data_IF_346193464555
#
_entry.id   IF_346193464555
#
_cell.length_a   1.000
_cell.length_b   1.000
_cell.length_c   1.000
_cell.angle_alpha   90.00
_cell.angle_beta   90.00
_cell.angle_gamma   90.00
#
_symmetry.space_group_name_H-M   'P 1'
#
loop_
_entity.id
_entity.type
_entity.pdbx_description
1 polymer ?
#
# COMPACT_ATOMS: atom_id res chain seq x y z
N UNK A 1 -16.24 26.26 -25.86
CA UNK A 1 -15.76 26.90 -25.16
C UNK A 1 -15.94 27.11 -23.28
N UNK A 2 -17.02 26.93 -22.68
CA UNK A 2 -17.62 27.06 -21.45
C UNK A 2 -17.06 25.81 -21.04
N UNK A 3 -16.84 24.08 -21.52
CA UNK A 3 -16.59 23.13 -21.03
C UNK A 3 -15.36 22.95 -20.83
N UNK A 4 -14.38 23.28 -21.57
CA UNK A 4 -12.97 23.66 -21.09
C UNK A 4 -12.48 24.38 -20.25
N UNK A 5 -13.28 25.63 -20.06
CA UNK A 5 -12.58 26.86 -18.74
C UNK A 5 -13.19 25.73 -17.24
N UNK A 6 -14.14 24.79 -17.57
CA UNK A 6 -14.61 24.44 -16.57
C UNK A 6 -13.55 23.43 -15.91
N UNK A 7 -13.31 22.43 -16.71
CA UNK A 7 -12.00 21.01 -16.44
C UNK A 7 -10.68 21.81 -16.44
N UNK A 8 -10.35 23.05 -16.44
CA UNK A 8 -9.32 23.77 -16.62
C UNK A 8 -9.32 24.08 -15.36
N UNK A 9 -10.46 24.44 -14.48
CA UNK A 9 -10.49 25.42 -13.21
C UNK A 9 -10.64 24.25 -12.16
N UNK A 10 -11.11 23.14 -12.03
CA UNK A 10 -11.02 22.26 -11.46
C UNK A 10 -9.66 21.34 -11.70
N UNK A 11 -9.20 21.41 -12.60
CA UNK A 11 -7.79 21.05 -12.31
C UNK A 11 -7.00 21.50 -11.22
N UNK A 12 -6.97 23.01 -11.18
CA UNK A 12 -6.38 23.77 -10.90
C UNK A 12 -6.64 23.74 -9.31
N UNK A 13 -8.04 23.40 -9.17
CA UNK A 13 -8.33 23.60 -7.44
C UNK A 13 -7.92 22.02 -7.02
N UNK A 14 -8.14 20.83 -7.41
CA UNK A 14 -8.05 19.75 -6.78
C UNK A 14 -5.97 19.79 -6.96
N UNK A 15 -5.30 20.30 -7.98
CA UNK A 15 -4.10 20.33 -7.75
C UNK A 15 -3.66 21.18 -6.63
N UNK A 16 -4.22 22.75 -6.63
CA UNK A 16 -4.16 23.13 -5.28
C UNK A 16 -4.49 22.59 -3.79
N UNK A 17 -5.50 21.89 -4.11
CA UNK A 17 -5.81 20.77 -2.89
C UNK A 17 -4.96 20.07 -2.03
N UNK A 18 -4.25 19.08 -3.44
CA UNK A 18 -3.03 18.23 -3.31
C UNK A 18 -1.52 18.69 -2.78
N UNK A 19 -1.48 20.09 -3.46
CA UNK A 19 -0.05 20.75 -3.06
C UNK A 19 -0.10 21.28 -1.51
N UNK A 20 -0.93 21.98 -1.30
CA UNK A 20 -1.06 22.73 -0.46
C UNK A 20 -1.81 22.48 0.75
N UNK A 21 -2.41 21.10 0.88
CA UNK A 21 -3.14 20.63 1.73
C UNK A 21 -3.08 19.20 2.06
N UNK A 22 -3.36 18.24 0.91
CA UNK A 22 -3.02 17.02 1.63
C UNK A 22 -1.63 16.57 1.89
N UNK A 23 -0.91 16.91 0.82
CA UNK A 23 0.57 16.45 0.84
C UNK A 23 1.53 17.19 2.39
N UNK A 24 1.62 18.56 2.42
CA UNK A 24 1.55 18.95 3.34
C UNK A 24 1.33 18.48 4.78
N UNK A 25 -0.03 18.21 4.99
CA UNK A 25 -0.68 17.52 6.23
C UNK A 25 -0.02 16.20 6.35
N UNK A 26 -0.21 15.06 5.52
CA UNK A 26 0.61 14.03 5.56
C UNK A 26 1.83 13.89 5.58
N UNK A 27 3.22 14.72 5.46
CA UNK A 27 4.30 14.40 5.49
C UNK A 27 4.50 15.44 6.86
N UNK A 28 3.56 16.43 7.43
CA UNK A 28 3.85 16.80 8.69
C UNK A 28 3.27 15.74 10.04
N UNK A 29 2.35 15.53 9.33
CA UNK A 29 1.83 14.69 10.51
C UNK A 29 1.55 12.97 10.74
N UNK A 30 2.00 12.73 9.53
CA UNK A 30 1.67 11.23 9.10
C UNK A 30 3.28 10.21 9.13
N UNK A 31 4.11 10.93 9.53
CA UNK A 31 5.64 10.20 9.57
C UNK A 31 5.23 9.62 10.94
N UNK A 32 5.76 8.59 11.04
CA UNK A 32 6.32 8.25 12.73
C UNK A 32 7.92 8.34 12.43
N UNK A 33 8.34 8.72 13.39
CA UNK A 33 10.05 9.29 13.40
C UNK A 33 10.31 8.41 14.48
N UNK A 34 9.87 7.45 15.16
CA UNK A 34 9.94 6.54 16.41
C UNK A 34 10.43 5.32 15.96
N UNK A 35 9.26 4.80 15.04
CA UNK A 35 9.35 3.59 14.94
C UNK A 35 9.07 3.14 13.41
N UNK A 36 9.48 3.68 12.85
CA UNK A 36 9.11 4.32 10.91
C UNK A 36 8.13 4.48 10.55
N UNK A 37 7.95 4.71 9.15
CA UNK A 37 6.63 3.97 8.56
C UNK A 37 5.55 5.31 8.80
N UNK A 38 4.28 5.31 8.49
CA UNK A 38 2.98 5.88 8.27
C UNK A 38 2.07 5.98 9.07
N UNK A 39 1.83 6.79 10.39
CA UNK A 39 0.73 6.87 10.69
C UNK A 39 -0.78 6.76 10.46
N UNK A 40 -1.73 5.80 10.96
CA UNK A 40 -3.09 5.51 9.91
C UNK A 40 -4.34 6.03 10.74
N UNK A 41 -3.68 6.66 11.86
CA UNK A 41 -5.31 6.82 12.72
C UNK A 41 -5.09 8.51 13.13
N UNK A 42 -5.23 9.51 12.06
CA UNK A 42 -5.07 10.71 12.53
C UNK A 42 -6.34 11.08 12.67
N UNK A 43 -6.80 12.29 13.49
CA UNK A 43 -7.87 13.05 13.12
C UNK A 43 -7.38 14.02 12.02
N UNK A 44 -8.94 14.58 11.31
CA UNK A 44 -8.37 16.12 10.50
C UNK A 44 -7.44 17.19 10.87
N UNK A 45 -7.80 17.29 11.99
CA UNK A 45 -6.56 18.45 12.79
C UNK A 45 -4.70 17.67 12.90
N UNK A 46 -4.89 16.41 12.47
CA UNK A 46 -3.49 15.54 12.93
C UNK A 46 -2.92 15.19 14.53
N UNK A 47 -3.99 15.04 14.88
CA UNK A 47 -4.04 14.91 16.27
C UNK A 47 -3.79 12.99 16.42
N UNK A 48 -3.14 12.50 16.52
CA UNK A 48 -2.89 10.87 16.59
C UNK A 48 -3.42 10.38 17.79
N UNK A 49 -4.48 9.46 17.79
CA UNK A 49 -5.54 8.84 18.53
C UNK A 49 -5.28 7.69 18.70
N UNK A 50 -4.57 7.01 17.56
CA UNK A 50 -4.21 5.46 17.55
C UNK A 50 -2.59 4.88 17.09
N UNK A 51 -1.82 4.16 17.53
CA UNK A 51 -0.56 3.65 17.13
C UNK A 51 -0.50 2.65 15.79
N UNK A 52 -1.55 1.98 16.22
CA UNK A 52 -1.55 0.66 15.51
C UNK A 52 -1.42 1.39 13.66
N UNK A 53 -0.74 0.22 12.97
CA UNK A 53 -0.74 1.11 11.60
C UNK A 53 -1.02 -0.43 11.00
N UNK A 54 -2.28 0.20 9.57
CA UNK A 54 -2.64 -0.25 8.34
C UNK A 54 -1.47 -0.71 7.54
N UNK A 55 -1.40 -1.77 7.62
CA UNK A 55 -0.24 -2.49 6.12
C UNK A 55 -0.78 -2.12 4.57
N UNK A 56 -2.02 -1.74 4.56
CA UNK A 56 -2.41 -1.50 3.40
C UNK A 56 -2.27 0.16 3.53
N UNK A 57 -1.82 0.65 3.93
CA UNK A 57 -1.57 2.35 4.23
C UNK A 57 -0.39 2.38 3.93
N UNK A 58 0.24 2.14 4.47
CA UNK A 58 2.10 1.59 4.50
C UNK A 58 2.20 1.61 2.96
N UNK A 59 1.70 0.46 2.45
CA UNK A 59 2.21 0.33 0.76
C UNK A 59 1.52 1.71 -0.21
N UNK A 60 0.18 2.13 0.18
CA UNK A 60 -0.46 3.15 -0.46
C UNK A 60 0.76 4.38 -0.17
N UNK A 61 1.17 4.83 1.06
CA UNK A 61 1.81 5.60 0.86
C UNK A 61 3.40 5.95 0.39
N UNK A 62 3.76 4.67 0.39
CA UNK A 62 5.43 4.27 -0.31
C UNK A 62 5.02 4.28 -1.75
N UNK A 63 3.74 4.08 -2.51
CA UNK A 63 3.28 4.18 -3.73
C UNK A 63 3.06 5.64 -3.81
N UNK A 64 2.56 6.58 -3.46
CA UNK A 64 2.08 7.59 -3.82
C UNK A 64 3.03 8.31 -3.65
N UNK A 65 3.88 8.78 -2.44
CA UNK A 65 5.05 9.44 -2.41
C UNK A 65 6.41 9.25 -3.45
N UNK A 66 6.31 7.69 -4.15
CA UNK A 66 6.95 7.71 -5.21
C UNK A 66 6.79 8.11 -6.18
N UNK A 67 5.36 7.88 -6.48
CA UNK A 67 4.73 8.29 -8.10
C UNK A 67 4.62 10.14 -8.03
N UNK A 68 4.67 10.57 -6.61
CA UNK A 68 4.80 12.03 -7.10
C UNK A 68 6.07 12.60 -7.31
N UNK A 69 6.94 12.03 -6.95
CA UNK A 69 8.86 11.92 -7.07
C UNK A 69 8.87 11.90 -8.19
N UNK A 70 8.32 10.78 -9.16
CA UNK A 70 8.27 10.40 -10.72
C UNK A 70 7.51 11.37 -11.63
N UNK A 71 6.42 12.29 -10.84
CA UNK A 71 5.62 13.14 -11.37
C UNK A 71 5.93 14.60 -11.22
N UNK A 72 6.40 15.14 -10.38
CA UNK A 72 7.11 16.64 -10.30
C UNK A 72 8.39 16.31 -9.92
N UNK A 73 9.42 15.40 -9.87
CA UNK A 73 10.72 15.52 -9.99
C UNK A 73 11.12 14.83 -8.21
N UNK A 74 12.32 14.68 -8.69
CA UNK A 74 13.20 14.00 -6.85
C UNK A 74 12.82 15.31 -5.65
N UNK A 75 12.57 14.88 -4.79
CA UNK A 75 12.34 15.51 -3.47
C UNK A 75 12.52 14.40 -2.54
N UNK A 76 13.50 15.09 -1.52
CA UNK A 76 14.45 14.36 -0.53
C UNK A 76 13.32 13.84 0.45
N UNK A 77 12.34 14.86 0.92
CA UNK A 77 11.18 14.28 1.86
C UNK A 77 9.99 13.53 1.45
N UNK A 78 9.78 13.24 0.20
CA UNK A 78 9.19 12.32 -0.04
C UNK A 78 9.42 11.08 -0.43
N UNK A 79 10.79 10.55 -1.13
CA UNK A 79 11.85 9.96 -1.33
C UNK A 79 12.03 8.91 0.26
N UNK A 80 12.56 10.08 1.36
CA UNK A 80 12.80 9.26 2.81
C UNK A 80 11.13 8.89 3.26
N UNK A 81 10.38 9.54 3.05
CA UNK A 81 8.72 9.23 3.58
C UNK A 81 8.40 7.72 2.93
N UNK A 82 8.39 7.51 1.36
CA UNK A 82 8.19 6.33 0.71
C UNK A 82 9.37 5.37 1.45
N UNK A 83 10.29 5.61 1.52
CA UNK A 83 11.77 4.52 1.81
C UNK A 83 11.09 4.16 3.26
N UNK A 84 10.80 4.77 4.04
CA UNK A 84 10.49 4.86 5.64
C UNK A 84 9.21 3.62 6.02
N UNK A 85 8.16 4.10 4.41
CA UNK A 85 6.77 3.42 4.60
C UNK A 85 7.46 1.52 4.48
N UNK A 86 8.60 1.40 2.80
CA UNK A 86 8.64 0.28 2.58
C UNK A 86 9.61 -0.21 3.54
N UNK A 87 10.78 0.42 4.31
CA UNK A 87 11.58 -0.50 5.55
C UNK A 87 10.70 -1.19 6.52
N UNK A 88 9.40 -0.17 6.60
CA UNK A 88 8.85 -0.79 7.87
C UNK A 88 7.86 -2.10 7.44
N UNK A 89 7.62 -1.69 6.11
CA UNK A 89 7.08 -3.34 6.07
C UNK A 89 7.80 -4.62 5.57
N UNK A 90 9.23 -4.13 5.21
CA UNK A 90 9.65 -5.46 5.25
C UNK A 90 10.37 -5.87 6.63
N UNK A 91 10.49 -4.82 7.40
CA UNK A 91 10.99 -5.09 8.81
C UNK A 91 9.50 -5.90 9.60
N UNK A 92 8.85 -5.34 9.59
CA UNK A 92 7.36 -5.82 10.40
C UNK A 92 6.01 -6.19 10.07
N UNK A 93 6.17 -6.60 8.64
CA UNK A 93 4.53 -6.22 8.05
C UNK A 93 4.25 -8.10 7.21
N UNK A 94 5.91 -8.64 6.97
CA UNK A 94 6.09 -10.02 6.81
C UNK A 94 5.61 -11.21 7.57
N UNK A 95 5.00 -12.09 7.70
CA UNK A 95 4.83 -12.94 8.84
C UNK A 95 5.93 -14.14 8.35
N UNK A 96 7.11 -14.44 9.43
CA UNK A 96 8.09 -14.90 8.70
C UNK A 96 7.35 -16.97 8.49
N UNK A 97 6.64 -16.91 9.18
CA UNK A 97 6.04 -18.45 9.22
C UNK A 97 5.44 -18.80 7.82
N UNK A 98 4.73 -18.06 7.02
CA UNK A 98 4.26 -18.39 5.88
C UNK A 98 4.34 -17.62 4.51
N UNK A 99 5.60 -16.24 5.14
CA UNK A 99 5.40 -15.43 3.98
C UNK A 99 4.28 -14.40 3.39
N UNK A 100 3.16 -14.88 4.18
CA UNK A 100 1.95 -13.86 3.75
C UNK A 100 2.20 -12.07 4.71
N UNK A 101 1.60 -11.47 4.40
CA UNK A 101 1.72 -10.33 5.33
C UNK A 101 0.34 -10.04 6.11
N UNK A 102 0.49 -9.57 7.34
CA UNK A 102 -0.45 -8.97 8.02
C UNK A 102 -1.35 -8.07 7.49
N UNK A 103 -2.21 -7.42 8.15
CA UNK A 103 -3.39 -6.72 7.31
C UNK A 103 -2.85 -5.09 8.32
N UNK A 104 -2.80 -5.58 9.96
CA UNK A 104 -2.76 -4.69 10.68
C UNK A 104 -1.21 -5.30 11.71
N UNK A 105 -0.94 -4.24 12.32
CA UNK A 105 0.47 -4.02 13.34
C UNK A 105 0.22 -3.15 14.39
N UNK A 106 0.97 -3.50 15.08
CA UNK A 106 0.89 -2.11 16.67
C UNK A 106 2.28 -1.16 15.46
N UNK A 107 2.00 -0.23 16.65
CA UNK A 107 3.06 1.01 16.36
C UNK A 107 4.88 0.49 16.01
N UNK A 108 4.71 -0.11 17.16
CA UNK A 108 6.38 -0.82 16.90
C UNK A 108 6.60 -2.07 16.25
N UNK A 109 5.55 -2.47 15.35
CA UNK A 109 5.39 -2.94 14.56
C UNK A 109 5.07 -5.18 15.06
N UNK A 110 4.30 -5.16 16.36
CA UNK A 110 3.77 -6.36 16.40
C UNK A 110 2.60 -6.51 15.54
N UNK A 111 2.14 -7.84 15.48
CA UNK A 111 1.68 -8.81 14.79
C UNK A 111 -0.16 -8.45 15.40
N UNK A 112 -1.14 -7.66 14.97
CA UNK A 112 -2.14 -7.92 15.83
C UNK A 112 -3.52 -8.28 14.69
N UNK A 113 -3.62 -8.62 13.33
CA UNK A 113 -4.48 -9.05 12.71
C UNK A 113 -3.84 -9.22 11.18
N UNK A 114 -4.26 -10.92 11.03
CA UNK A 114 -3.96 -11.16 9.66
C UNK A 114 -5.95 -11.76 8.83
N UNK A 115 -5.38 -11.60 7.06
CA UNK A 115 -6.25 -11.63 7.00
C UNK A 115 -6.51 -12.98 5.47
N UNK A 116 -7.81 -13.23 5.14
CA UNK A 116 -7.67 -14.02 3.79
C UNK A 116 -7.19 -13.62 2.62
N UNK A 117 -7.65 -12.73 2.67
CA UNK A 117 -7.23 -12.12 1.05
C UNK A 117 -6.12 -11.52 1.18
N UNK A 118 -5.20 -11.61 -0.05
CA UNK A 118 -3.49 -11.22 -0.37
C UNK A 118 -3.73 -9.94 -0.30
N UNK A 119 -4.62 -9.03 -0.42
CA UNK A 119 -4.27 -7.29 -0.67
C UNK A 119 -3.37 -6.67 0.14
N UNK A 120 -3.40 -7.24 1.09
CA UNK A 120 -1.53 -6.45 1.59
C UNK A 120 -0.69 -6.84 0.71
N UNK A 121 -0.51 -7.44 0.79
CA UNK A 121 0.36 -8.24 -0.48
C UNK A 121 0.55 -7.59 -2.03
N UNK A 122 -0.71 -7.19 -2.92
CA UNK A 122 -0.93 -6.62 -3.65
C UNK A 122 -0.21 -4.53 -3.26
N UNK A 123 -0.80 -4.57 -2.14
CA UNK A 123 -0.48 -2.78 -1.85
C UNK A 123 1.05 -2.88 -1.85
N UNK A 124 1.95 -3.72 -1.03
CA UNK A 124 3.53 -3.87 -1.05
C UNK A 124 3.88 -4.42 -2.46
N UNK A 125 3.52 -5.20 -3.44
CA UNK A 125 3.85 -5.27 -4.88
C UNK A 125 3.89 -3.88 -5.59
N UNK A 126 2.57 -3.28 -5.25
CA UNK A 126 2.88 -2.02 -6.52
C UNK A 126 3.59 -0.58 -5.54
N UNK A 127 3.86 -1.11 -4.24
CA UNK A 127 4.65 0.30 -3.59
C UNK A 127 5.94 -0.12 -3.92
N UNK A 128 6.59 -1.38 -4.20
CA UNK A 128 7.99 -1.82 -4.33
C UNK A 128 8.58 -1.36 -6.01
N UNK A 129 7.35 -1.42 -6.53
CA UNK A 129 7.28 -1.45 -8.30
C UNK A 129 7.05 0.26 -8.31
N UNK A 130 6.71 0.88 -7.68
CA UNK A 130 6.81 2.15 -8.50
C UNK A 130 8.13 2.72 -7.52
N UNK A 131 8.53 2.18 -6.33
CA UNK A 131 10.05 2.92 -6.06
C UNK A 131 10.52 2.50 -6.68
N UNK A 132 10.93 1.46 -6.98
CA UNK A 132 12.03 0.60 -7.74
C UNK A 132 12.06 1.48 -9.19
N UNK A 133 11.12 1.52 -9.66
CA UNK A 133 11.09 2.34 -11.01
C UNK A 133 11.48 4.07 -11.30
N UNK A 134 10.71 4.43 -10.36
CA UNK A 134 11.58 5.61 -9.61
C UNK A 134 12.80 5.95 -9.34
N UNK A 135 13.29 4.85 -8.68
CA UNK A 135 14.71 5.74 -8.04
C UNK A 135 15.75 4.75 -8.46
N UNK A 136 15.19 3.69 -9.25
CA UNK A 136 16.48 2.89 -9.62
C UNK A 136 16.90 1.71 -8.85
N UNK A 137 16.03 1.34 -7.88
CA UNK A 137 16.42 0.31 -7.06
C UNK A 137 15.80 -1.15 -7.16
N UNK A 138 16.83 -1.79 -7.83
CA UNK A 138 16.68 -3.34 -8.19
C UNK A 138 16.71 -4.11 -7.29
N UNK A 139 16.51 -4.13 -6.09
CA UNK A 139 16.31 -4.99 -4.96
C UNK A 139 14.77 -4.77 -4.74
N UNK A 140 13.80 -3.74 -4.50
CA UNK A 140 12.93 -3.75 -4.34
C UNK A 140 11.64 -4.48 -5.41
N UNK A 141 12.68 -4.43 -7.05
CA UNK A 141 11.50 -4.64 -8.27
C UNK A 141 12.11 -6.36 -8.09
N UNK A 142 12.70 -6.80 -7.56
CA UNK A 142 12.83 -8.21 -7.35
C UNK A 142 11.86 -8.16 -6.39
N UNK A 143 11.71 -7.68 -5.07
CA UNK A 143 10.60 -8.01 -4.18
C UNK A 143 8.91 -7.97 -4.75
N UNK A 144 9.14 -6.80 -5.73
CA UNK A 144 8.02 -7.03 -6.77
C UNK A 144 7.41 -8.05 -7.07
N UNK A 145 8.46 -8.25 -8.01
CA UNK A 145 8.38 -9.77 -8.98
C UNK A 145 8.15 -10.74 -7.85
N UNK A 146 9.08 -11.48 -7.31
CA UNK A 146 8.45 -12.52 -6.14
C UNK A 146 7.26 -12.09 -5.61
N UNK A 147 7.04 -11.81 -4.98
CA UNK A 147 5.48 -11.43 -4.27
C UNK A 147 4.54 -11.07 -5.18
N UNK A 148 4.76 -11.01 -6.65
CA UNK A 148 3.73 -10.46 -7.76
C UNK A 148 3.58 -12.37 -7.97
N UNK A 149 4.65 -13.17 -8.54
CA UNK A 149 4.19 -14.11 -8.26
C UNK A 149 3.64 -15.01 -7.13
N UNK A 150 3.78 -14.98 -6.15
CA UNK A 150 3.53 -15.82 -4.88
C UNK A 150 2.09 -15.37 -4.78
N UNK A 151 1.22 -14.28 -5.12
CA UNK A 151 0.00 -13.83 -4.98
C UNK A 151 -0.88 -14.55 -6.59
N UNK A 152 0.36 -14.58 -7.54
CA UNK A 152 -0.50 -15.40 -8.69
C UNK A 152 -0.74 -16.70 -8.35
N UNK A 153 0.11 -17.48 -8.01
CA UNK A 153 0.26 -18.65 -7.72
C UNK A 153 -1.14 -19.31 -6.39
N UNK A 154 -1.12 -18.36 -5.65
CA UNK A 154 -2.07 -18.08 -4.75
C UNK A 154 -3.47 -18.25 -5.64
N UNK A 155 -4.03 -17.03 -6.82
CA UNK A 155 -5.02 -16.84 -6.76
C UNK A 155 -5.29 -17.99 -7.77
N UNK A 156 -4.66 -18.66 -8.68
CA UNK A 156 -4.42 -19.58 -9.65
C UNK A 156 -4.73 -21.06 -8.81
N UNK A 157 -4.43 -21.15 -7.66
CA UNK A 157 -4.56 -22.40 -7.09
C UNK A 157 -4.39 -22.10 -5.59
N UNK A 158 -5.63 -21.34 -4.73
CA UNK A 158 -5.46 -21.25 -3.55
C UNK A 158 -5.52 -22.61 -2.37
N UNK A 159 -5.32 -23.61 -2.63
CA UNK A 159 -4.53 -24.85 -2.74
C UNK A 159 -3.31 -24.45 -1.66
N UNK A 160 -2.76 -23.71 -2.71
CA UNK A 160 -1.02 -23.67 -2.32
C UNK A 160 -0.59 -21.73 -1.44
N UNK A 161 -1.99 -21.88 -1.10
CA UNK A 161 -1.85 -20.23 0.42
C UNK A 161 -1.66 -21.33 1.03
N UNK A 162 -0.30 -20.55 1.80
CA UNK A 162 0.47 -21.29 3.32
C UNK A 162 -0.25 -21.26 4.24
N UNK A 163 -1.61 -19.77 4.89
CA UNK A 163 -2.16 -19.24 5.54
C UNK A 163 -3.37 -20.05 5.13
N UNK A 164 -3.67 -21.32 5.78
CA UNK A 164 -4.99 -22.12 5.53
C UNK A 164 -5.95 -21.45 6.54
N UNK A 165 -6.76 -20.64 5.40
CA UNK A 165 -8.44 -20.50 6.88
C UNK A 165 -9.55 -21.39 6.47
N UNK A 166 -10.50 -21.30 7.08
CA UNK A 166 -11.75 -21.23 6.62
C UNK A 166 -12.41 -21.15 5.58
N UNK A 167 -12.76 -21.28 4.49
CA UNK A 167 -13.32 -20.88 3.33
C UNK A 167 -14.21 -20.00 3.79
N UNK A 168 -14.80 -19.11 2.86
CA UNK A 168 -15.80 -18.11 3.40
C UNK A 168 -16.98 -18.63 2.48
N UNK A 169 -17.06 -19.65 1.64
CA UNK A 169 -18.48 -20.24 0.74
C UNK A 169 -18.19 -21.59 1.76
N UNK A 170 -19.31 -22.45 1.73
CA UNK A 170 -19.41 -24.28 1.90
C UNK A 170 -19.33 -24.68 0.55
N UNK A 171 -17.89 -25.48 0.41
CA UNK A 171 -17.53 -26.10 -0.63
C UNK A 171 -18.29 -27.26 -1.80
N UNK A 172 -18.71 -27.01 -2.72
CA UNK A 172 -19.69 -27.82 -3.55
C UNK A 172 -21.20 -27.65 -3.40
N UNK A 173 -21.75 -26.44 -2.60
CA UNK A 173 -22.89 -26.08 -2.59
C UNK A 173 -23.10 -25.20 -3.91
N UNK A 174 -22.29 -24.07 -4.25
CA UNK A 174 -22.64 -23.14 -5.23
C UNK A 174 -20.75 -22.76 -5.63
N UNK A 175 -21.08 -22.90 -6.59
CA UNK A 175 -19.66 -21.66 -7.00
C UNK A 175 -19.63 -20.53 -7.14
N UNK A 176 -18.98 -20.05 -6.62
CA UNK A 176 -18.91 -18.52 -6.41
C UNK A 176 -17.61 -18.07 -6.58
N UNK A 177 -17.19 -17.14 -7.13
CA UNK A 177 -15.84 -16.25 -7.67
C UNK A 177 -16.41 -15.05 -7.00
N UNK A 178 -15.36 -14.28 -6.16
CA UNK A 178 -15.07 -12.81 -5.61
C UNK A 178 -14.80 -11.99 -6.55
N UNK A 179 -15.48 -10.79 -6.75
CA UNK A 179 -15.08 -10.57 -8.02
C UNK A 179 -13.80 -9.12 -7.48
N UNK A 180 -13.77 -9.26 -5.94
CA UNK A 180 -12.47 -8.57 -5.69
C UNK A 180 -11.03 -8.54 -5.84
N UNK A 181 -10.45 -9.38 -5.84
CA UNK A 181 -9.78 -10.12 -6.81
C UNK A 181 -9.38 -10.19 -8.20
N UNK A 182 -9.68 -10.54 -8.73
CA UNK A 182 -9.57 -9.78 -10.09
C UNK A 182 -9.53 -8.32 -10.48
N UNK A 183 -10.51 -7.46 -9.84
CA UNK A 183 -10.11 -5.79 -9.67
C UNK A 183 -9.04 -5.22 -8.97
N UNK A 184 -8.51 -6.27 -8.01
CA UNK A 184 -7.12 -5.90 -7.35
C UNK A 184 -5.97 -5.95 -8.44
N UNK A 185 -6.16 -7.60 -8.61
CA UNK A 185 -5.31 -8.32 -9.61
C UNK A 185 -4.89 -7.48 -11.15
N UNK A 186 -5.95 -6.90 -11.60
CA UNK A 186 -5.61 -6.00 -12.76
C UNK A 186 -4.97 -4.66 -12.28
N UNK A 187 -5.38 -4.32 -11.51
CA UNK A 187 -4.71 -3.16 -10.83
C UNK A 187 -3.15 -3.53 -10.87
N UNK A 188 -2.30 -4.23 -10.19
CA UNK A 188 -1.45 -4.63 -9.69
C UNK A 188 -0.40 -5.31 -11.11
N UNK A 189 -1.64 -5.73 -12.19
CA UNK A 189 -0.57 -6.52 -13.53
C UNK A 189 -0.07 -5.41 -14.33
N UNK A 190 -0.24 -4.11 -14.44
CA UNK A 190 0.79 -3.42 -14.90
C UNK A 190 1.87 -2.68 -14.61
#
# INVERSE_FOLDING_TARGET
MIILNTYAAYREKYRAELDENVIPFWLKYGQDTEHGGLYTCLDRTGTLYCTDKSVWMQGRCAWVFSYLCGLYGYREDYHAFAKSCLEFLDAHCIDPQDGRMYFSVTGDGQPLRKRRYFFSETFYIIACAEYASVFGDETYMEKARRYYDFVMRIYRDPSTDPYKITPKYTPGVRPSKAYAEPMILLNVSH
#
